data_IF_269410514797
#
_entry.id   IF_269410514797
#
_cell.length_a   1.000
_cell.length_b   1.000
_cell.length_c   1.000
_cell.angle_alpha   90.00
_cell.angle_beta   90.00
_cell.angle_gamma   90.00
#
_symmetry.space_group_name_H-M   'P 1'
#
loop_
_entity.id
_entity.type
_entity.pdbx_description
1 polymer ?
#
# COMPACT_ATOMS: atom_id res chain seq x y z
N UNK A 1 10.16 -24.28 4.03
CA UNK A 1 9.44 -23.00 4.47
C UNK A 1 8.28 -23.48 5.24
N UNK A 2 7.97 -22.98 6.48
CA UNK A 2 6.84 -23.52 7.32
C UNK A 2 6.03 -22.11 7.19
N UNK A 3 4.85 -23.06 7.14
CA UNK A 3 4.00 -21.62 6.60
C UNK A 3 3.04 -21.79 7.87
N UNK A 4 2.74 -20.83 8.92
CA UNK A 4 2.42 -20.83 10.24
C UNK A 4 1.08 -19.57 10.20
N UNK A 5 -0.33 -20.00 10.10
CA UNK A 5 -1.36 -19.00 9.80
C UNK A 5 -1.41 -18.34 11.90
N UNK A 6 -1.44 -16.94 11.33
CA UNK A 6 -1.36 -16.42 12.71
C UNK A 6 -2.67 -15.89 12.56
N UNK A 7 -3.28 -14.89 13.97
CA UNK A 7 -3.97 -13.70 13.92
C UNK A 7 -3.51 -12.83 13.58
N UNK A 8 -4.12 -11.84 12.86
CA UNK A 8 -3.82 -10.26 12.13
C UNK A 8 -3.00 -9.84 13.60
N UNK A 9 -3.49 -9.60 14.67
CA UNK A 9 -3.14 -8.60 16.10
C UNK A 9 -1.84 -9.55 16.48
N UNK A 10 -1.81 -10.71 16.43
CA UNK A 10 -0.38 -11.62 16.75
C UNK A 10 0.89 -10.68 15.74
N UNK A 11 -0.07 -10.85 14.28
CA UNK A 11 1.10 -10.48 13.28
C UNK A 11 1.72 -8.91 13.40
N UNK A 12 0.94 -8.10 13.69
CA UNK A 12 1.25 -6.93 14.16
C UNK A 12 2.26 -6.29 15.66
N UNK A 13 1.68 -7.49 16.56
CA UNK A 13 2.40 -7.38 17.56
C UNK A 13 4.33 -7.57 16.99
N UNK A 14 4.46 -8.88 16.34
CA UNK A 14 5.80 -9.57 16.01
C UNK A 14 6.27 -8.50 14.94
N UNK A 15 5.51 -7.91 14.17
CA UNK A 15 6.06 -6.41 13.52
C UNK A 15 6.39 -5.35 13.92
N UNK A 16 5.88 -4.99 15.28
CA UNK A 16 6.06 -3.77 16.16
C UNK A 16 6.72 -4.03 17.50
N UNK A 17 6.41 -4.86 17.84
CA UNK A 17 6.85 -4.88 19.39
C UNK A 17 8.07 -5.50 19.62
N UNK A 18 7.86 -7.26 19.13
CA UNK A 18 8.92 -8.02 19.81
C UNK A 18 10.05 -8.33 18.39
N UNK A 19 10.07 -7.57 17.18
CA UNK A 19 10.48 -7.79 15.93
C UNK A 19 10.96 -9.52 15.97
N UNK A 20 10.07 -10.43 16.35
CA UNK A 20 10.11 -12.09 16.05
C UNK A 20 9.64 -12.43 14.81
N UNK A 21 10.32 -12.47 14.14
CA UNK A 21 9.74 -12.63 12.44
C UNK A 21 11.07 -12.77 11.53
N UNK A 22 11.26 -13.49 10.46
CA UNK A 22 12.10 -13.77 9.60
C UNK A 22 11.58 -12.94 7.99
N UNK A 23 10.59 -13.48 7.77
CA UNK A 23 9.88 -12.84 6.98
C UNK A 23 8.10 -12.96 6.56
N UNK A 24 7.79 -11.72 6.02
CA UNK A 24 6.00 -11.15 6.19
C UNK A 24 5.61 -11.51 4.93
N UNK A 25 4.37 -11.76 4.19
CA UNK A 25 3.32 -11.53 3.54
C UNK A 25 2.78 -10.60 4.02
N UNK A 26 2.84 -9.45 3.36
CA UNK A 26 1.92 -8.29 4.13
C UNK A 26 1.11 -7.33 2.83
N UNK A 27 0.15 -6.90 2.91
CA UNK A 27 -0.44 -5.91 1.85
C UNK A 27 -0.75 -4.29 2.93
N UNK A 28 0.29 -3.60 1.91
CA UNK A 28 0.19 -2.07 2.70
C UNK A 28 -0.76 -1.13 2.00
N UNK A 29 -1.67 -0.93 2.79
CA UNK A 29 -2.56 0.17 1.78
C UNK A 29 -2.67 1.79 1.98
N UNK A 30 -3.15 2.63 1.33
CA UNK A 30 -2.27 4.03 0.75
C UNK A 30 -3.19 4.49 0.08
N UNK A 31 -3.16 5.87 -0.14
CA UNK A 31 -3.90 6.63 -0.97
C UNK A 31 -3.40 6.90 -2.56
N UNK A 32 -3.88 7.71 -2.67
CA UNK A 32 -3.12 8.12 -4.63
C UNK A 32 -2.11 8.78 -4.81
N UNK A 33 -1.24 9.36 -3.47
CA UNK A 33 -0.16 9.83 -3.21
C UNK A 33 0.85 9.31 -2.83
N UNK A 34 1.88 9.27 -3.46
CA UNK A 34 3.52 8.64 -3.31
C UNK A 34 3.49 8.88 -1.97
N UNK A 35 3.84 10.06 -1.69
CA UNK A 35 3.75 10.16 -0.30
C UNK A 35 3.49 9.85 0.77
N UNK A 36 4.29 8.52 1.19
CA UNK A 36 3.85 7.67 2.67
C UNK A 36 4.86 7.48 3.44
N UNK A 37 5.20 8.33 4.21
CA UNK A 37 6.50 9.05 5.07
C UNK A 37 6.32 8.09 5.83
N UNK A 38 4.85 7.75 6.71
CA UNK A 38 5.10 6.44 7.52
C UNK A 38 5.83 5.19 7.44
N UNK A 39 6.09 4.93 6.07
CA UNK A 39 6.66 3.55 5.60
C UNK A 39 7.86 3.92 4.97
N UNK A 40 8.34 5.14 4.09
CA UNK A 40 9.57 5.36 3.59
C UNK A 40 10.86 6.44 4.52
N UNK A 41 10.01 6.58 5.56
CA UNK A 41 10.84 7.66 6.23
C UNK A 41 11.54 6.32 7.38
N UNK A 42 12.76 6.13 7.79
CA UNK A 42 13.91 5.56 8.59
C UNK A 42 13.16 5.26 9.78
N UNK A 43 12.43 6.31 10.47
CA UNK A 43 11.94 6.41 11.74
C UNK A 43 10.51 6.15 11.66
N UNK A 44 9.51 6.02 10.69
CA UNK A 44 8.12 6.02 10.07
C UNK A 44 7.64 4.41 11.06
N UNK A 45 6.38 4.55 11.55
CA UNK A 45 6.56 3.69 12.35
C UNK A 45 5.99 2.35 11.95
N UNK A 46 5.53 2.19 10.53
CA UNK A 46 5.23 1.32 9.44
C UNK A 46 6.67 1.30 8.48
N UNK A 47 7.95 1.54 9.00
CA UNK A 47 9.15 1.21 8.39
C UNK A 47 9.29 0.01 8.37
N UNK A 48 9.51 -1.03 7.60
CA UNK A 48 9.47 -2.72 7.75
C UNK A 48 10.48 -3.44 7.42
N UNK A 49 11.70 -2.79 6.89
CA UNK A 49 13.23 -3.23 6.81
C UNK A 49 14.22 -2.12 7.65
N UNK A 50 14.85 -3.44 8.68
CA UNK A 50 15.99 -1.98 9.48
C UNK A 50 15.24 -1.50 10.40
N UNK A 51 14.30 -2.19 10.85
CA UNK A 51 13.20 -1.46 12.02
C UNK A 51 13.58 -0.74 12.97
N UNK A 52 13.53 0.82 13.41
CA UNK A 52 14.02 1.10 14.60
C UNK A 52 12.82 0.53 15.71
N UNK A 53 13.72 0.29 17.19
CA UNK A 53 12.89 -0.19 18.15
C UNK A 53 11.78 1.36 18.60
N UNK A 54 10.45 0.38 19.03
CA UNK A 54 9.32 1.41 19.37
C UNK A 54 10.31 2.51 20.30
N UNK A 55 9.09 3.54 20.43
CA UNK A 55 9.68 5.01 21.52
C UNK A 55 9.22 3.91 22.82
N UNK A 56 10.36 4.43 23.58
CA UNK A 56 10.86 3.48 24.77
C UNK A 56 10.92 2.20 24.77
N UNK A 57 11.34 1.30 23.90
CA UNK A 57 12.39 0.27 24.04
C UNK A 57 13.37 0.34 23.71
N UNK A 58 14.16 -0.99 24.21
CA UNK A 58 15.92 -0.84 24.43
C UNK A 58 15.90 -0.76 22.77
N UNK A 59 17.44 0.12 22.54
CA UNK A 59 18.12 0.40 21.57
C UNK A 59 18.34 -1.16 21.19
N UNK A 60 18.62 -1.33 19.56
CA UNK A 60 18.53 -2.40 18.82
C UNK A 60 20.32 -2.40 18.80
N UNK A 61 20.72 -3.94 19.11
CA UNK A 61 22.09 -3.93 19.21
C UNK A 61 22.85 -3.66 17.64
N UNK A 62 23.56 -3.34 17.32
CA UNK A 62 24.67 -2.93 15.83
C UNK A 62 23.42 -2.46 14.48
N UNK A 63 22.06 -1.93 15.40
CA UNK A 63 21.39 -1.08 14.26
C UNK A 63 22.21 0.17 13.06
N UNK A 64 22.20 0.37 12.19
CA UNK A 64 22.55 1.30 11.45
C UNK A 64 21.80 1.27 10.25
N UNK A 65 21.27 2.87 9.80
CA UNK A 65 20.90 2.79 8.05
C UNK A 65 21.45 2.99 7.73
N UNK A 66 21.20 2.18 6.67
CA UNK A 66 22.64 2.23 5.15
C UNK A 66 22.55 3.42 4.74
N UNK A 67 23.32 4.14 3.88
CA UNK A 67 23.16 5.19 2.70
C UNK A 67 22.28 5.22 1.81
N UNK A 68 22.06 3.99 1.10
CA UNK A 68 20.89 3.91 0.53
C UNK A 68 19.43 4.18 0.67
N UNK A 69 18.77 3.37 2.49
CA UNK A 69 18.25 3.56 2.96
C UNK A 69 17.68 5.29 3.46
N UNK A 70 18.59 5.85 3.87
CA UNK A 70 18.91 6.95 4.15
C UNK A 70 18.03 8.18 3.13
N UNK A 71 18.44 7.81 2.14
CA UNK A 71 18.40 8.20 0.70
C UNK A 71 16.84 8.23 -0.02
N UNK A 72 16.19 6.81 0.50
CA UNK A 72 15.25 7.00 -0.44
C UNK A 72 14.36 7.69 0.78
N UNK A 73 14.62 7.66 2.30
CA UNK A 73 13.97 8.80 3.03
C UNK A 73 13.86 10.30 2.49
N UNK A 74 15.16 10.59 2.36
CA UNK A 74 15.74 12.19 1.85
C UNK A 74 14.78 12.07 0.44
N UNK A 75 15.00 11.51 -0.62
CA UNK A 75 14.23 11.22 -2.15
C UNK A 75 12.39 11.46 -1.22
N UNK A 76 12.01 10.95 -0.66
CA UNK A 76 10.72 11.07 -0.30
C UNK A 76 9.73 12.44 0.68
N UNK A 77 11.18 12.65 1.54
CA UNK A 77 11.05 13.82 1.97
C UNK A 77 11.20 15.39 1.11
N UNK A 78 12.09 15.23 -0.14
CA UNK A 78 12.25 16.33 -1.40
C UNK A 78 11.12 16.10 -1.42
N UNK A 79 10.08 15.12 -2.49
CA UNK A 79 9.28 15.04 -2.70
C UNK A 79 7.72 15.77 -2.39
N UNK A 80 7.83 15.76 -0.55
CA UNK A 80 7.03 16.07 -0.28
C UNK A 80 7.16 17.70 -0.34
N UNK A 81 7.79 18.35 -0.50
CA UNK A 81 8.51 19.46 -0.44
C UNK A 81 8.39 20.37 -1.75
N UNK A 82 8.09 19.89 -3.35
CA UNK A 82 8.09 19.98 -4.89
C UNK A 82 6.37 20.36 -5.10
N UNK A 83 6.38 21.91 -5.46
CA UNK A 83 5.14 21.68 -6.08
C UNK A 83 4.46 21.67 -7.57
N UNK A 84 5.27 21.59 -8.16
CA UNK A 84 5.03 21.08 -9.80
C UNK A 84 5.10 19.69 -9.80
N UNK A 85 3.89 19.02 -10.02
CA UNK A 85 3.72 17.42 -10.24
C UNK A 85 4.58 16.47 -11.15
N UNK A 86 5.32 17.70 -12.45
CA UNK A 86 6.01 16.85 -13.20
C UNK A 86 7.48 17.38 -12.31
N UNK A 87 8.19 17.86 -11.68
CA UNK A 87 9.56 18.01 -11.31
C UNK A 87 9.21 16.77 -10.09
N UNK A 88 7.71 16.80 -9.21
CA UNK A 88 8.00 15.79 -8.25
C UNK A 88 7.49 14.38 -8.72
N UNK A 89 7.16 14.21 -9.55
CA UNK A 89 7.41 13.17 -10.26
C UNK A 89 9.09 12.42 -10.34
N UNK A 90 9.44 12.98 -10.63
CA UNK A 90 11.38 13.11 -11.39
C UNK A 90 11.72 12.42 -10.02
N UNK A 91 11.25 12.77 -8.77
CA UNK A 91 11.87 12.76 -7.34
C UNK A 91 11.15 11.17 -7.39
N UNK A 92 9.96 11.08 -7.32
CA UNK A 92 9.38 9.58 -6.55
C UNK A 92 10.21 8.63 -7.66
N UNK A 93 10.50 8.96 -9.25
CA UNK A 93 11.01 8.27 -9.92
C UNK A 93 12.31 7.82 -9.65
N UNK A 94 13.00 8.44 -9.32
CA UNK A 94 14.46 8.13 -8.26
C UNK A 94 14.29 7.50 -7.32
N UNK A 95 13.50 7.84 -6.37
CA UNK A 95 12.89 7.02 -4.85
C UNK A 95 12.81 5.47 -5.76
N UNK A 96 11.92 5.63 -6.70
CA UNK A 96 11.57 3.88 -6.88
C UNK A 96 12.67 3.11 -7.66
N UNK A 97 13.80 3.45 -8.53
CA UNK A 97 14.66 3.15 -8.58
C UNK A 97 15.68 2.99 -8.39
N UNK A 98 15.94 3.71 -6.68
CA UNK A 98 16.43 3.54 -5.60
C UNK A 98 15.97 2.04 -4.33
N UNK A 99 14.67 2.03 -4.68
CA UNK A 99 13.66 0.74 -4.11
C UNK A 99 14.01 -0.07 -5.03
N UNK A 100 14.24 -0.07 -5.98
CA UNK A 100 14.30 -1.48 -7.39
C UNK A 100 15.43 -2.10 -7.37
N UNK A 101 16.70 -0.92 -7.00
CA UNK A 101 18.55 -1.55 -6.90
C UNK A 101 18.24 -2.38 -5.45
N UNK A 102 17.65 -1.63 -4.08
CA UNK A 102 17.91 -2.46 -3.14
C UNK A 102 16.91 -3.61 -2.45
N UNK A 103 16.09 -3.55 -3.15
CA UNK A 103 14.84 -4.48 -2.83
C UNK A 103 14.37 -4.63 -1.44
N UNK A 104 13.96 -3.75 -0.58
CA UNK A 104 13.69 -3.53 0.35
C UNK A 104 12.49 -4.81 0.88
N UNK A 105 11.36 -4.36 -0.03
CA UNK A 105 10.52 -5.44 -0.46
C UNK A 105 10.08 -6.09 -1.86
N UNK A 106 9.82 -6.98 -1.64
CA UNK A 106 9.28 -7.92 -3.21
C UNK A 106 8.07 -7.88 -2.85
N UNK A 107 7.45 -6.99 -4.03
CA UNK A 107 6.03 -6.80 -4.95
C UNK A 107 5.88 -7.88 -5.35
N UNK A 108 4.61 -8.69 -4.96
CA UNK A 108 3.88 -9.89 -5.77
C UNK A 108 3.23 -9.53 -6.54
N UNK A 109 2.21 -8.66 -6.58
CA UNK A 109 1.02 -8.41 -7.11
C UNK A 109 0.24 -6.90 -7.22
N UNK A 110 -0.37 -6.03 -8.00
CA UNK A 110 -1.04 -5.06 -7.79
C UNK A 110 -2.87 -5.68 -7.63
N UNK A 111 -3.33 -5.85 -7.18
CA UNK A 111 -4.57 -6.75 -6.80
C UNK A 111 -5.87 -5.95 -7.44
N UNK A 112 -6.49 -6.65 -8.35
CA UNK A 112 -8.25 -6.46 -8.74
C UNK A 112 -9.12 -6.35 -7.22
N UNK A 113 -9.87 -4.97 -7.50
CA UNK A 113 -10.59 -5.17 -6.27
C UNK A 113 -11.85 -5.08 -6.87
N UNK A 114 -12.89 -6.24 -6.32
CA UNK A 114 -14.33 -6.34 -6.71
C UNK A 114 -14.98 -6.68 -5.56
N UNK A 115 -16.32 -5.35 -5.63
CA UNK A 115 -17.48 -4.85 -4.55
C UNK A 115 -18.69 -5.74 -4.77
N UNK A 116 -19.45 -6.23 -4.05
CA UNK A 116 -20.25 -6.89 -3.86
C UNK A 116 -21.57 -5.80 -3.25
N UNK A 117 -22.34 -5.08 -3.80
CA UNK A 117 -23.66 -4.30 -3.15
C UNK A 117 -24.93 -4.87 -3.45
N UNK A 118 -25.70 -5.04 -2.15
CA UNK A 118 -26.75 -5.09 -2.27
C UNK A 118 -27.69 -4.30 -3.33
N UNK A 119 -28.48 -5.06 -4.17
CA UNK A 119 -28.95 -4.13 -5.21
C UNK A 119 -30.59 -3.10 -4.94
N UNK A 120 -30.66 -3.08 -3.66
CA UNK A 120 -31.21 -2.12 -3.07
C UNK A 120 -30.92 -0.66 -2.74
N UNK A 121 -29.49 0.15 -3.16
CA UNK A 121 -28.73 1.00 -3.38
C UNK A 121 -28.61 1.53 -4.45
N UNK A 122 -28.80 3.06 -4.76
CA UNK A 122 -28.89 3.25 -6.30
C UNK A 122 -27.82 4.24 -5.95
N UNK A 123 -27.33 4.66 -7.22
CA UNK A 123 -26.50 5.71 -7.10
C UNK A 123 -24.92 5.53 -6.75
N UNK A 124 -24.73 4.11 -6.96
CA UNK A 124 -23.10 3.62 -6.83
C UNK A 124 -22.67 3.51 -7.64
N UNK A 125 -21.38 4.60 -7.34
CA UNK A 125 -20.00 4.22 -8.29
C UNK A 125 -19.24 4.22 -7.91
N UNK A 126 -18.61 3.53 -8.82
CA UNK A 126 -17.47 2.63 -8.54
C UNK A 126 -16.01 3.60 -8.35
N UNK A 127 -15.22 3.26 -7.59
CA UNK A 127 -14.09 4.03 -7.75
C UNK A 127 -12.66 3.09 -7.29
N UNK A 128 -11.37 2.82 -8.08
CA UNK A 128 -10.44 2.48 -7.15
C UNK A 128 -9.82 2.80 -5.63
N UNK A 129 -10.37 3.95 -5.43
CA UNK A 129 -9.76 4.47 -3.78
C UNK A 129 -10.75 4.34 -2.88
N UNK A 130 -12.36 4.16 -3.30
CA UNK A 130 -13.28 5.13 -2.64
C UNK A 130 -13.98 3.66 -1.98
N UNK A 131 -13.99 2.33 -2.63
CA UNK A 131 -14.73 1.12 -1.90
C UNK A 131 -16.42 1.63 -3.09
N UNK A 132 -17.00 0.72 -2.57
CA UNK A 132 -18.28 0.86 -3.03
C UNK A 132 -19.01 2.03 -2.58
N UNK A 133 -18.60 2.69 -1.17
CA UNK A 133 -19.76 3.82 -0.51
C UNK A 133 -18.55 5.13 -0.04
N UNK A 134 -17.98 5.53 -1.18
CA UNK A 134 -17.20 6.73 -1.33
C UNK A 134 -18.03 7.92 -1.39
N UNK A 135 -18.74 7.87 -2.54
CA UNK A 135 -20.07 8.62 -3.02
C UNK A 135 -21.62 8.80 -2.04
N UNK A 136 -21.24 8.27 -0.21
CA UNK A 136 -22.27 8.29 0.23
C UNK A 136 -23.44 8.76 0.75
N UNK A 137 -23.22 10.22 0.51
CA UNK A 137 -24.76 11.40 0.43
C UNK A 137 -25.40 11.27 -1.16
N UNK A 138 -25.00 10.39 -2.04
CA UNK A 138 -25.64 10.12 -3.22
C UNK A 138 -25.79 9.51 -3.63
N UNK A 139 -25.85 7.95 -2.46
CA UNK A 139 -26.36 6.62 -2.38
C UNK A 139 -27.57 6.62 -1.82
N UNK A 140 -29.00 6.54 -2.22
CA UNK A 140 -30.10 6.05 -2.09
C UNK A 140 -30.58 4.60 -2.03
N UNK A 141 -31.73 4.34 -1.21
CA UNK A 141 -32.60 3.16 -1.20
C UNK A 141 -33.38 3.64 -2.85
N UNK A 142 -33.25 1.97 -3.33
CA UNK A 142 -34.43 2.28 -4.53
C UNK A 142 -35.97 1.30 -4.30
N UNK A 143 -36.97 1.54 -4.43
CA UNK A 143 -38.32 0.92 -4.52
C UNK A 143 -38.05 0.04 -5.71
N UNK A 144 -37.32 0.24 -6.60
CA UNK A 144 -37.19 -0.55 -8.08
C UNK A 144 -35.39 -1.05 -8.21
N UNK A 145 -35.07 -2.20 -7.69
CA UNK A 145 -33.86 -2.16 -7.96
C UNK A 145 -32.94 -2.14 -9.65
N UNK A 146 -32.04 -1.49 -9.72
CA UNK A 146 -31.85 -1.35 -11.20
C UNK A 146 -31.38 -2.81 -11.91
N UNK A 147 -31.83 -3.03 -12.49
CA UNK A 147 -31.21 -4.69 -13.24
C UNK A 147 -29.89 -4.64 -13.38
N UNK A 148 -29.24 -5.59 -13.00
CA UNK A 148 -27.99 -5.60 -12.98
C UNK A 148 -27.32 -5.71 -15.04
N UNK A 149 -26.05 -4.54 -14.81
CA UNK A 149 -25.50 -4.08 -16.43
C UNK A 149 -25.28 -5.17 -16.64
N UNK A 150 -25.33 -4.97 -17.94
CA UNK A 150 -25.09 -6.48 -19.31
C UNK A 150 -23.66 -6.98 -18.96
N UNK A 151 -23.66 -8.17 -18.20
CA UNK A 151 -22.63 -9.01 -18.12
C UNK A 151 -21.63 -8.60 -19.23
N UNK A 152 -20.46 -7.67 -19.26
CA UNK A 152 -19.25 -7.44 -19.04
C UNK A 152 -17.88 -8.46 -19.99
N UNK A 153 -18.81 -9.73 -19.95
CA UNK A 153 -17.93 -10.98 -20.21
C UNK A 153 -17.42 -11.03 -21.44
N UNK A 154 -16.30 -10.04 -21.39
CA UNK A 154 -15.53 -9.54 -22.89
C UNK A 154 -15.12 -8.35 -22.58
N UNK A 155 -13.88 -8.07 -21.78
CA UNK A 155 -13.17 -7.06 -22.05
C UNK A 155 -11.92 -8.06 -22.27
N UNK A 156 -11.92 -7.76 -23.52
CA UNK A 156 -10.25 -8.58 -24.23
C UNK A 156 -9.76 -7.84 -23.60
N UNK A 157 -8.74 -8.61 -22.74
CA UNK A 157 -6.86 -8.04 -22.36
C UNK A 157 -6.01 -7.86 -23.35
N UNK A 158 -5.20 -7.05 -23.68
CA UNK A 158 -4.72 -7.32 -24.42
C UNK A 158 -3.44 -7.17 -23.97
N UNK A 159 -2.43 -8.34 -24.15
CA UNK A 159 -0.96 -8.71 -23.58
C UNK A 159 -1.15 -9.29 -22.35
N UNK A 160 -1.59 -10.28 -22.27
CA UNK A 160 -0.61 -11.28 -21.41
C UNK A 160 0.34 -11.89 -22.24
N UNK A 161 1.32 -11.28 -22.96
CA UNK A 161 2.85 -11.73 -23.32
C UNK A 161 3.30 -12.68 -22.23
N UNK A 162 3.71 -13.74 -22.92
CA UNK A 162 4.04 -15.12 -22.45
C UNK A 162 5.87 -14.82 -21.77
N UNK A 163 5.93 -15.76 -21.13
CA UNK A 163 7.36 -15.75 -20.26
C UNK A 163 9.02 -15.42 -21.24
#
# INVERSE_FOLDING_TARGET
MDFSPISFGVLVDKLSNSLEWDAVVLSLTGGNDPHIPNVWYVKGNLHMFNQHPQAGAQPLEGQTVAPWEQNIADLALKGSQIIPPQERSLVYDQMQLEVQEYLPFIYLVSPYSLSAVRNRFCGIEYSALGGAFWNLPSISFCDNPPSPPPSQATRHFPGAGEA
#
